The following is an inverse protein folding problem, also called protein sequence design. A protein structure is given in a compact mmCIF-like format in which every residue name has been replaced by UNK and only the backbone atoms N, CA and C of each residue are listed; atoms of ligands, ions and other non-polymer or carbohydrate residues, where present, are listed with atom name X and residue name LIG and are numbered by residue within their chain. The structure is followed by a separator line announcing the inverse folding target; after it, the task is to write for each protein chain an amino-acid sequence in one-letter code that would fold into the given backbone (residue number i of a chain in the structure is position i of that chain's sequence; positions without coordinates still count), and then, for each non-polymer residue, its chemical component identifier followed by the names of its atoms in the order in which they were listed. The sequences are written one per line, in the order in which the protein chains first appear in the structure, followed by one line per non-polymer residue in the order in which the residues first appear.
data_IF_255361784252
#
_entry.id   IF_255361784252
#
_cell.length_a   1.000
_cell.length_b   1.000
_cell.length_c   1.000
_cell.angle_alpha   90.00
_cell.angle_beta   90.00
_cell.angle_gamma   90.00
#
_symmetry.space_group_name_H-M   'P 1'
#
loop_
_entity.id
_entity.type
_entity.pdbx_description
1 polymer ?
#
# COMPACT_ATOMS: atom_id res chain seq x y z
N UNK A 1 6.06 36.59 23.38
CA UNK A 1 4.88 36.39 23.15
C UNK A 1 4.71 36.16 21.75
N UNK A 2 4.28 34.51 21.81
CA UNK A 2 4.47 34.27 20.67
C UNK A 2 3.06 34.32 20.24
N UNK A 3 2.63 34.75 19.02
CA UNK A 3 1.46 35.16 18.15
C UNK A 3 1.03 34.27 17.82
N UNK A 4 -0.39 33.95 18.58
CA UNK A 4 -1.59 33.21 18.49
C UNK A 4 -2.22 33.64 16.98
N UNK A 5 -2.27 34.09 16.44
CA UNK A 5 -3.02 34.77 15.46
C UNK A 5 -2.62 33.99 14.04
N UNK A 6 -1.51 33.04 13.82
CA UNK A 6 -1.59 32.75 12.41
C UNK A 6 -1.88 31.52 12.35
N UNK A 7 -3.37 30.73 12.95
CA UNK A 7 -3.75 29.82 13.51
C UNK A 7 -5.03 29.81 12.30
N UNK A 8 -5.86 31.15 12.17
CA UNK A 8 -6.55 31.48 11.66
C UNK A 8 -7.01 31.71 9.94
N UNK A 9 -5.76 31.23 10.05
CA UNK A 9 -5.72 31.35 7.85
C UNK A 9 -5.67 29.65 7.58
N UNK A 10 -6.11 28.57 8.02
CA UNK A 10 -6.13 27.87 7.62
C UNK A 10 -7.82 26.68 6.80
N UNK A 11 -8.59 28.47 6.71
CA UNK A 11 -9.91 27.53 5.80
C UNK A 11 -9.48 28.01 4.75
N UNK A 12 -9.93 26.54 4.01
CA UNK A 12 -10.33 26.58 2.41
C UNK A 12 -9.60 26.49 1.32
N UNK A 13 -9.04 25.22 1.60
CA UNK A 13 -8.92 24.30 0.29
C UNK A 13 -8.66 22.81 0.59
N UNK A 14 -9.65 22.38 1.18
CA UNK A 14 -10.06 20.86 1.11
C UNK A 14 -10.89 20.11 -0.25
N UNK A 15 -11.04 20.40 -1.10
CA UNK A 15 -11.39 19.21 -1.64
C UNK A 15 -10.60 18.31 -2.45
N UNK A 16 -10.55 17.41 -1.01
CA UNK A 16 -9.57 15.96 -1.79
C UNK A 16 -11.03 14.98 -2.62
N UNK A 17 -10.52 14.99 -3.51
CA UNK A 17 -11.00 14.18 -4.08
C UNK A 17 -11.96 13.09 -3.51
N UNK A 18 -12.95 13.20 -3.35
CA UNK A 18 -13.46 11.83 -2.44
C UNK A 18 -13.13 10.90 -3.58
N UNK A 19 -12.20 9.87 -2.98
CA UNK A 19 -11.90 8.56 -3.78
C UNK A 19 -12.94 7.57 -3.48
N UNK A 20 -12.99 6.87 -4.03
CA UNK A 20 -14.27 5.51 -4.11
C UNK A 20 -14.14 4.91 -3.39
N UNK A 21 -14.65 4.24 -2.12
CA UNK A 21 -14.54 2.96 -0.84
C UNK A 21 -13.72 1.94 -1.95
N UNK A 22 -13.11 1.16 -1.23
CA UNK A 22 -12.21 0.12 -2.08
C UNK A 22 -12.01 -0.85 -1.17
N UNK A 23 -12.86 -2.14 -1.72
CA UNK A 23 -12.43 -3.38 -0.88
C UNK A 23 -11.79 -4.35 -1.89
N UNK A 24 -10.84 -4.88 -1.41
CA UNK A 24 -9.80 -5.90 -1.86
C UNK A 24 -10.21 -7.27 -1.27
N UNK A 25 -10.78 -8.30 -2.25
CA UNK A 25 -11.07 -9.37 -2.31
C UNK A 25 -10.09 -10.72 -2.89
N UNK A 26 -9.92 -11.36 -1.98
CA UNK A 26 -8.97 -12.67 -2.50
C UNK A 26 -9.43 -13.88 -2.15
N UNK A 27 -8.70 -15.04 -3.49
CA UNK A 27 -9.57 -16.53 -2.82
C UNK A 27 -8.28 -17.39 -3.25
N UNK A 28 -8.57 -17.98 -2.53
CA UNK A 28 -7.39 -19.21 -3.04
C UNK A 28 -6.33 -18.99 -3.29
N UNK A 29 -5.56 -17.70 -3.00
CA UNK A 29 -4.41 -17.28 -2.78
C UNK A 29 -3.14 -18.44 -2.41
N UNK A 30 -2.23 -18.41 -3.64
CA UNK A 30 -1.19 -19.25 -3.35
C UNK A 30 -0.48 -18.62 -4.07
N UNK A 31 0.86 -18.62 -3.14
CA UNK A 31 2.17 -17.87 -3.51
C UNK A 31 3.68 -19.04 -3.00
N UNK A 32 4.39 -18.85 -4.21
CA UNK A 32 5.25 -19.70 -4.07
C UNK A 32 6.87 -19.27 -4.26
N UNK A 33 7.95 -19.51 -3.71
CA UNK A 33 8.94 -18.83 -3.51
C UNK A 33 10.27 -20.29 -4.36
N UNK A 34 11.00 -19.80 -4.84
CA UNK A 34 12.28 -20.46 -5.31
C UNK A 34 13.07 -21.01 -4.09
N UNK A 35 13.52 -22.12 -3.84
CA UNK A 35 13.85 -22.81 -2.97
C UNK A 35 15.00 -23.99 -3.38
N UNK A 36 16.58 -23.09 -3.64
CA UNK A 36 17.40 -24.20 -4.15
C UNK A 36 17.22 -24.65 -5.75
N UNK A 37 18.19 -25.26 -6.49
CA UNK A 37 17.84 -25.22 -8.15
C UNK A 37 16.93 -25.78 -8.21
N UNK A 38 16.23 -27.33 -7.86
CA UNK A 38 14.86 -27.42 -8.60
C UNK A 38 13.42 -27.29 -7.48
N UNK A 39 13.79 -26.97 -6.54
CA UNK A 39 12.74 -26.62 -5.26
C UNK A 39 11.82 -25.20 -5.07
N UNK A 40 10.85 -25.55 -4.89
CA UNK A 40 9.63 -23.80 -4.70
C UNK A 40 9.45 -24.36 -2.57
N UNK A 41 9.53 -23.10 -2.06
CA UNK A 41 8.92 -23.26 -1.01
C UNK A 41 7.50 -22.39 -1.07
N UNK A 42 6.30 -22.91 -1.01
CA UNK A 42 5.00 -22.85 -0.92
C UNK A 42 5.15 -21.51 1.04
N UNK A 43 5.32 -20.23 0.77
CA UNK A 43 4.56 -19.19 1.76
C UNK A 43 3.24 -19.23 2.08
N UNK A 44 2.42 -18.87 1.16
CA UNK A 44 0.74 -18.76 1.27
C UNK A 44 0.55 -19.85 0.66
N UNK A 45 -0.77 -20.54 1.20
CA UNK A 45 -1.43 -22.08 0.96
C UNK A 45 -3.06 -21.44 0.87
N UNK A 46 -3.57 -21.05 -0.21
CA UNK A 46 -5.35 -21.09 -0.49
C UNK A 46 -5.55 -20.03 0.19
N UNK A 47 -5.17 -19.08 0.41
CA UNK A 47 -5.79 -18.34 1.82
C UNK A 47 -6.56 -17.24 0.95
N UNK A 48 -7.56 -16.97 1.85
CA UNK A 48 -8.81 -16.23 1.10
C UNK A 48 -9.10 -14.93 2.38
N UNK A 49 -10.05 -13.83 1.89
CA UNK A 49 -10.51 -12.27 2.48
C UNK A 49 -10.73 -11.74 1.76
N UNK A 50 -11.38 -10.53 3.09
CA UNK A 50 -11.84 -9.51 2.29
C UNK A 50 -11.13 -8.23 3.00
N UNK A 51 -11.04 -7.23 2.77
CA UNK A 51 -10.84 -6.05 3.35
C UNK A 51 -11.67 -4.82 2.79
N UNK A 52 -12.41 -4.50 3.92
CA UNK A 52 -13.44 -3.33 3.58
C UNK A 52 -13.35 -1.74 3.39
N UNK A 53 -13.69 -1.46 3.13
CA UNK A 53 -13.50 0.02 3.27
C UNK A 53 -14.26 0.54 4.40
N UNK A 54 -13.01 1.33 5.16
CA UNK A 54 -14.00 1.85 6.59
C UNK A 54 -13.48 0.85 7.41
N UNK A 55 -13.23 0.17 7.53
CA UNK A 55 -12.91 -0.92 8.30
C UNK A 55 -11.23 -1.36 8.90
N UNK A 56 -10.45 -1.33 10.05
CA UNK A 56 -9.21 -1.45 10.53
C UNK A 56 -8.94 -2.89 10.39
N UNK A 57 -8.42 -3.66 9.28
CA UNK A 57 -8.20 -5.13 9.56
C UNK A 57 -6.79 -5.60 9.87
N UNK A 58 -6.75 -6.32 10.48
CA UNK A 58 -5.25 -7.12 11.59
C UNK A 58 -4.99 -8.33 10.93
N UNK A 59 -3.97 -8.51 10.70
CA UNK A 59 -3.69 -9.90 10.22
C UNK A 59 -2.01 -10.04 11.03
N UNK A 60 -2.45 -11.23 12.51
CA UNK A 60 -1.70 -11.61 13.39
C UNK A 60 -1.61 -13.02 12.96
N UNK A 61 -0.13 -13.65 13.82
CA UNK A 61 0.48 -14.68 13.67
C UNK A 61 1.80 -14.61 14.00
N UNK A 62 2.56 -15.72 13.86
CA UNK A 62 3.78 -15.96 14.39
C UNK A 62 4.83 -15.08 13.63
N UNK A 63 6.15 -15.17 13.78
CA UNK A 63 7.32 -14.75 12.95
C UNK A 63 7.34 -15.65 11.64
N UNK A 64 7.44 -15.21 10.47
CA UNK A 64 7.49 -16.08 9.30
C UNK A 64 6.19 -17.00 8.84
N UNK A 65 5.18 -16.22 9.48
CA UNK A 65 3.66 -17.07 8.59
C UNK A 65 3.19 -16.55 7.30
N UNK A 66 4.22 -15.47 6.97
CA UNK A 66 3.91 -14.90 5.56
C UNK A 66 2.81 -14.18 5.76
N UNK A 67 2.73 -13.13 6.69
CA UNK A 67 1.89 -11.94 6.87
C UNK A 67 2.51 -10.88 5.71
N UNK A 68 3.67 -10.40 6.15
CA UNK A 68 4.09 -9.34 4.92
C UNK A 68 4.45 -9.87 3.78
N UNK A 69 4.65 -11.23 3.28
CA UNK A 69 4.70 -12.06 2.04
C UNK A 69 2.80 -11.49 1.54
N UNK A 70 1.77 -11.71 2.17
CA UNK A 70 0.57 -11.95 1.95
C UNK A 70 0.02 -9.92 1.28
N UNK A 71 0.52 -9.30 2.28
CA UNK A 71 -0.18 -7.69 2.10
C UNK A 71 1.17 -7.64 0.85
N UNK A 72 2.18 -8.32 0.92
CA UNK A 72 3.29 -7.96 -0.55
C UNK A 72 2.92 -7.96 -2.32
N UNK A 73 1.79 -9.46 -1.94
CA UNK A 73 1.21 -10.10 -3.22
C UNK A 73 0.11 -8.95 -3.01
N UNK A 74 -0.68 -8.79 -1.98
CA UNK A 74 -1.90 -7.59 -2.09
C UNK A 74 -1.73 -6.50 -2.80
N UNK A 75 -0.46 -6.06 -2.59
CA UNK A 75 0.21 -4.78 -2.69
C UNK A 75 0.55 -4.71 -4.47
N UNK A 76 0.65 -5.79 -4.87
CA UNK A 76 1.33 -6.39 -6.39
C UNK A 76 2.98 -5.77 -6.13
N UNK A 77 3.93 -5.82 -4.92
CA UNK A 77 5.31 -5.76 -4.80
C UNK A 77 6.06 -7.35 -5.38
N UNK A 78 5.11 -8.44 -5.06
CA UNK A 78 5.37 -9.68 -5.18
C UNK A 78 3.91 -10.57 -6.52
N UNK A 79 4.74 -9.88 -7.65
CA UNK A 79 3.50 -10.69 -8.60
C UNK A 79 4.29 -11.67 -9.56
N UNK A 80 4.94 -12.96 -8.73
CA UNK A 80 5.78 -14.12 -9.42
C UNK A 80 4.72 -14.66 -9.15
N UNK A 81 5.10 -16.50 -9.29
CA UNK A 81 4.09 -17.35 -8.95
C UNK A 81 2.84 -17.62 -8.34
N UNK A 82 2.56 -16.21 -8.16
CA UNK A 82 0.90 -16.16 -6.99
C UNK A 82 -0.32 -16.79 -8.33
N UNK A 83 -0.80 -17.60 -7.85
CA UNK A 83 -2.27 -18.21 -8.09
C UNK A 83 -2.99 -17.89 -7.11
N UNK A 84 -4.75 -18.15 -7.67
CA UNK A 84 -6.12 -17.38 -7.05
C UNK A 84 -6.52 -16.13 -7.64
N UNK A 85 -7.14 -15.53 -7.02
CA UNK A 85 -8.11 -14.65 -7.41
C UNK A 85 -7.62 -13.40 -6.56
N UNK A 86 -7.62 -12.25 -7.18
CA UNK A 86 -7.29 -10.80 -6.39
C UNK A 86 -8.41 -9.80 -6.88
N UNK A 87 -9.67 -9.14 -6.48
CA UNK A 87 -10.31 -8.56 -7.01
C UNK A 87 -10.53 -6.97 -5.79
N UNK A 88 -10.90 -6.79 -6.72
CA UNK A 88 -10.94 -5.17 -6.52
C UNK A 88 -12.29 -4.47 -6.49
N UNK A 89 -13.22 -3.71 -5.60
CA UNK A 89 -14.41 -3.54 -5.90
C UNK A 89 -15.47 -4.52 -6.98
N UNK A 90 -15.07 -6.12 -6.58
CA UNK A 90 -15.66 -6.99 -7.45
C UNK A 90 -15.23 -7.17 -8.90
N UNK A 91 -14.20 -6.74 -9.21
CA UNK A 91 -13.70 -6.63 -10.59
C UNK A 91 -12.03 -7.74 -10.47
N UNK A 92 -11.75 -7.82 -11.27
CA UNK A 92 -10.21 -8.17 -11.84
C UNK A 92 -9.27 -7.02 -11.37
N UNK A 93 -8.40 -7.03 -10.30
CA UNK A 93 -7.40 -6.03 -9.96
C UNK A 93 -6.87 -5.36 -11.31
N UNK A 94 -7.09 -4.67 -11.60
CA UNK A 94 -5.81 -3.97 -12.58
C UNK A 94 -4.92 -2.84 -11.68
N UNK A 95 -3.43 -3.54 -11.88
CA UNK A 95 -2.30 -3.01 -11.02
C UNK A 95 -2.29 -1.04 -11.33
N UNK A 96 -2.70 -0.73 -12.84
CA UNK A 96 -2.53 0.57 -13.08
C UNK A 96 -3.34 1.33 -11.92
N UNK A 97 -4.87 0.93 -12.51
CA UNK A 97 -5.67 1.91 -11.09
C UNK A 97 -5.44 1.59 -10.11
N UNK A 98 -5.12 0.36 -9.71
CA UNK A 98 -5.14 0.01 -7.75
C UNK A 98 -3.76 1.18 -7.44
N UNK A 99 -2.98 0.96 -7.90
CA UNK A 99 -1.76 2.05 -7.38
C UNK A 99 -2.00 3.58 -7.59
N UNK A 100 -3.39 3.84 -7.88
CA UNK A 100 -3.51 5.20 -7.64
C UNK A 100 -4.67 5.49 -7.05
N UNK A 101 -4.83 4.50 -6.14
CA UNK A 101 -6.12 4.17 -5.14
C UNK A 101 -5.55 3.48 -4.08
N UNK A 102 -4.30 2.88 -3.94
CA UNK A 102 -3.58 2.28 -2.95
C UNK A 102 -2.49 2.99 -2.07
N UNK A 103 -2.18 3.01 -1.10
CA UNK A 103 -1.09 3.76 -0.70
C UNK A 103 -0.60 2.30 0.29
N UNK A 104 1.05 1.57 -0.10
CA UNK A 104 1.59 0.25 0.76
C UNK A 104 2.98 1.42 1.70
N UNK A 105 3.25 0.63 2.97
CA UNK A 105 3.96 1.08 3.62
C UNK A 105 5.38 0.32 3.60
N UNK A 106 6.27 0.28 3.57
CA UNK A 106 6.91 -1.05 3.48
C UNK A 106 7.48 -1.03 5.05
N UNK A 107 7.94 -2.69 5.41
CA UNK A 107 8.40 -2.77 6.31
C UNK A 107 10.12 -1.60 6.72
N UNK A 108 10.43 -1.86 5.75
CA UNK A 108 11.97 -0.70 6.33
C UNK A 108 11.88 0.34 5.19
N UNK A 109 12.16 1.47 6.01
CA UNK A 109 11.90 3.00 5.74
C UNK A 109 13.41 3.01 4.67
N UNK A 110 13.27 3.83 3.35
CA UNK A 110 14.28 4.12 2.29
C UNK A 110 14.78 5.57 2.67
N UNK A 111 14.90 5.67 3.73
CA UNK A 111 14.67 8.09 3.81
C UNK A 111 16.63 7.87 4.00
N UNK A 112 16.52 9.00 3.02
CA UNK A 112 18.06 9.68 3.01
C UNK A 112 18.59 10.22 4.31
N UNK A 113 19.41 9.74 4.81
CA UNK A 113 20.04 10.27 6.21
C UNK A 113 20.45 11.70 6.37
N UNK A 114 20.64 12.12 4.81
CA UNK A 114 21.26 13.75 4.79
C UNK A 114 20.11 14.82 4.41
N UNK A 115 19.17 14.41 4.27
CA UNK A 115 18.27 15.04 4.38
C UNK A 115 17.01 15.84 5.37
N UNK A 116 16.15 16.54 5.80
CA UNK A 116 15.81 16.75 6.88
C UNK A 116 14.50 15.95 6.37
N UNK A 117 13.55 16.36 7.41
CA UNK A 117 12.06 16.12 6.99
C UNK A 117 11.64 16.99 5.86
N UNK A 118 11.45 17.91 6.29
CA UNK A 118 10.91 18.71 4.92
C UNK A 118 11.25 18.85 3.79
N UNK A 119 12.65 18.77 3.38
CA UNK A 119 12.93 18.27 2.36
C UNK A 119 12.72 17.37 1.49
N UNK A 120 12.84 15.96 2.35
CA UNK A 120 12.10 14.79 2.02
C UNK A 120 10.90 15.08 1.65
N UNK A 121 10.00 15.40 2.20
CA UNK A 121 8.46 16.03 2.01
C UNK A 121 8.17 16.50 0.62
N UNK A 122 9.50 17.81 0.80
CA UNK A 122 9.25 18.59 -0.71
C UNK A 122 9.23 17.64 -1.80
N UNK A 123 10.78 16.98 -2.16
CA UNK A 123 11.41 16.06 -3.07
C UNK A 123 9.71 15.12 -3.73
N UNK A 124 9.32 14.97 -2.47
CA UNK A 124 7.78 13.97 -2.81
C UNK A 124 6.99 14.70 -2.89
N UNK A 125 6.70 15.81 -2.85
CA UNK A 125 5.46 16.84 -3.23
C UNK A 125 6.09 16.85 -4.84
N UNK A 126 7.05 17.22 -5.33
CA UNK A 126 7.30 18.10 -6.54
C UNK A 126 7.31 16.14 -7.46
N UNK A 127 7.96 15.68 -6.95
CA UNK A 127 7.92 14.52 -7.87
C UNK A 127 6.58 14.08 -7.92
N UNK A 128 5.60 14.18 -6.99
CA UNK A 128 4.13 13.69 -7.16
C UNK A 128 3.21 14.56 -7.76
N UNK A 129 2.96 16.02 -7.96
CA UNK A 129 2.17 16.76 -8.12
C UNK A 129 2.86 17.44 -9.50
N UNK A 130 4.39 17.69 -9.35
CA UNK A 130 4.72 18.55 -10.30
C UNK A 130 4.79 19.74 -10.21
N UNK A 131 5.48 21.12 -10.41
CA UNK A 131 6.18 21.99 -10.11
C UNK A 131 4.74 23.45 -10.40
N UNK A 132 3.76 22.08 -11.00
CA UNK A 132 2.67 23.62 -11.58
C UNK A 132 1.48 23.98 -10.09
N UNK A 133 1.61 23.05 -8.87
CA UNK A 133 1.03 23.70 -7.73
C UNK A 133 1.86 24.63 -6.93
N UNK A 134 2.13 25.98 -7.22
CA UNK A 134 3.03 26.91 -6.35
C UNK A 134 2.22 28.56 -6.74
#
# INVERSE_FOLDING_TARGET
MDNFDDIESAKSHHHLMKRPPVDIEFSDLTYSVPHGPNGSKIILRSVSGLFRSGELTAILGPSGAGKSTLINVLAGYRCGDARGSIMVNSKPRDMKSFRKMCRYIMQEDLLQPSLTVMESMKISTDLKLGHTIT
#
